data_IF_596954234615
#
_entry.id   IF_596954234615
#
_cell.length_a   1.000
_cell.length_b   1.000
_cell.length_c   1.000
_cell.angle_alpha   90.00
_cell.angle_beta   90.00
_cell.angle_gamma   90.00
#
_symmetry.space_group_name_H-M   'P 1'
#
loop_
_entity.id
_entity.type
_entity.pdbx_description
1 polymer ?
#
# COMPACT_ATOMS: atom_id res chain seq x y z
N UNK A 1 -4.49 -10.63 11.27
CA UNK A 1 -4.21 -9.29 10.47
C UNK A 1 -5.87 -9.02 10.85
N UNK A 2 -7.02 -9.40 10.65
CA UNK A 2 -8.47 -8.70 10.61
C UNK A 2 -8.16 -7.11 11.54
N UNK A 3 -7.35 -7.92 12.89
CA UNK A 3 -7.50 -6.26 14.00
C UNK A 3 -6.85 -5.60 13.85
N UNK A 4 -5.71 -5.54 12.95
CA UNK A 4 -4.76 -4.65 12.98
C UNK A 4 -4.89 -3.97 11.76
N UNK A 5 -5.83 -4.15 10.65
CA UNK A 5 -6.72 -3.31 9.76
C UNK A 5 -7.79 -2.25 10.31
N UNK A 6 -8.43 -3.03 11.49
CA UNK A 6 -9.38 -1.89 12.41
C UNK A 6 -7.83 -0.58 12.93
N UNK A 7 -6.35 -1.22 12.96
CA UNK A 7 -6.10 0.16 13.48
C UNK A 7 -5.79 1.24 11.91
N UNK A 8 -5.49 0.85 10.69
CA UNK A 8 -4.86 1.39 9.92
C UNK A 8 -5.89 2.49 9.00
N UNK A 9 -5.32 2.86 8.06
CA UNK A 9 -6.38 4.29 7.22
C UNK A 9 -6.33 3.98 6.18
N UNK A 10 -5.49 3.60 5.47
CA UNK A 10 -4.81 2.71 3.80
C UNK A 10 -4.12 1.53 4.27
N UNK A 11 -4.35 0.80 3.12
CA UNK A 11 -4.15 -0.92 2.88
C UNK A 11 -3.07 -0.21 1.70
N UNK A 12 -1.97 -1.48 1.95
CA UNK A 12 -1.35 -2.14 0.55
C UNK A 12 -1.58 -3.62 0.88
N UNK A 13 -2.31 -3.93 -0.93
CA UNK A 13 -2.50 -5.45 -1.27
C UNK A 13 -0.91 -5.76 -2.31
N UNK A 14 -0.57 -6.92 -1.44
CA UNK A 14 0.69 -7.11 -2.52
C UNK A 14 -0.25 -8.06 -2.91
N UNK A 15 0.52 -8.51 -4.49
CA UNK A 15 0.41 -9.82 -5.51
C UNK A 15 1.34 -10.28 -5.95
N UNK A 16 1.33 -11.14 -6.07
CA UNK A 16 2.32 -12.04 -6.98
C UNK A 16 2.45 -12.07 -8.17
N UNK A 17 3.14 -11.55 -9.18
CA UNK A 17 2.67 -11.58 -10.77
C UNK A 17 2.58 -12.72 -11.52
N UNK A 18 3.31 -14.06 -10.76
CA UNK A 18 2.97 -15.56 -11.17
C UNK A 18 2.15 -15.60 -11.03
N UNK A 19 1.39 -15.64 -9.25
CA UNK A 19 0.05 -16.14 -8.98
C UNK A 19 -1.02 -15.68 -8.99
N UNK A 20 -1.30 -14.46 -9.15
CA UNK A 20 -2.36 -13.63 -8.96
C UNK A 20 -2.81 -13.53 -7.78
N UNK A 21 -4.22 -13.14 -7.25
CA UNK A 21 -5.31 -13.18 -6.18
C UNK A 21 -5.18 -14.46 -5.50
N UNK A 22 -4.48 -14.51 -4.56
CA UNK A 22 -4.43 -15.77 -3.57
C UNK A 22 -5.65 -15.53 -2.43
N UNK A 23 -6.02 -16.26 -2.11
CA UNK A 23 -7.11 -17.10 -1.31
C UNK A 23 -6.83 -16.20 -0.08
N UNK A 24 -6.02 -15.85 0.35
CA UNK A 24 -6.12 -15.00 2.12
C UNK A 24 -6.21 -13.29 1.27
N UNK A 25 -5.50 -13.26 0.58
CA UNK A 25 -5.63 -12.00 -0.30
C UNK A 25 -7.39 -11.29 -0.11
N UNK A 26 -8.38 -12.16 -0.89
CA UNK A 26 -9.48 -11.70 -1.01
C UNK A 26 -10.16 -12.14 0.19
N UNK A 27 -9.84 -12.89 1.04
CA UNK A 27 -10.48 -12.61 2.59
C UNK A 27 -10.10 -11.02 3.24
N UNK A 28 -8.96 -10.45 2.94
CA UNK A 28 -8.56 -9.34 3.88
C UNK A 28 -9.00 -8.42 2.68
N UNK A 29 -9.11 -8.27 1.63
CA UNK A 29 -10.07 -7.17 1.03
C UNK A 29 -11.42 -7.55 1.52
N UNK A 30 -12.20 -8.43 1.47
CA UNK A 30 -13.63 -7.86 1.92
C UNK A 30 -13.67 -7.30 3.19
N UNK A 31 -12.66 -7.60 4.23
CA UNK A 31 -12.46 -6.71 5.51
C UNK A 31 -12.11 -5.23 5.61
N UNK A 32 -11.23 -4.75 4.14
CA UNK A 32 -10.74 -3.40 3.76
C UNK A 32 -12.16 -3.40 3.21
N UNK A 33 -13.10 -3.65 2.43
CA UNK A 33 -14.22 -3.01 1.93
C UNK A 33 -15.29 -2.70 2.63
N UNK A 34 -15.88 -3.76 3.59
CA UNK A 34 -16.51 -3.61 4.84
C UNK A 34 -16.22 -2.44 5.75
N UNK A 35 -14.65 -1.68 5.69
CA UNK A 35 -14.17 -0.61 6.47
C UNK A 35 -13.93 0.45 5.85
N UNK A 36 -14.10 0.40 4.54
CA UNK A 36 -14.06 1.43 3.81
C UNK A 36 -12.30 1.92 3.80
N UNK A 37 -11.96 0.91 3.55
CA UNK A 37 -10.33 1.34 3.95
C UNK A 37 -9.52 1.52 2.29
N UNK A 38 -9.18 2.19 2.38
CA UNK A 38 -8.29 3.00 0.51
C UNK A 38 -7.11 1.06 0.47
N UNK A 39 -7.13 0.99 -1.03
CA UNK A 39 -6.28 -0.07 -0.92
C UNK A 39 -5.46 0.36 -1.99
N UNK A 40 -4.16 0.46 -1.59
CA UNK A 40 -3.14 0.48 -3.11
C UNK A 40 -2.38 -0.91 -3.58
N UNK A 41 -2.85 -1.32 -4.66
CA UNK A 41 -2.30 -2.47 -4.98
C UNK A 41 -0.75 -2.64 -5.42
N UNK A 42 0.47 -3.23 -5.19
CA UNK A 42 1.97 -3.43 -5.81
C UNK A 42 1.82 -5.04 -6.21
N UNK A 43 2.12 -5.21 -7.43
CA UNK A 43 2.44 -6.08 -7.86
C UNK A 43 4.23 -6.22 -8.39
N UNK A 44 4.23 -7.75 -7.40
CA UNK A 44 5.26 -7.63 -7.42
C UNK A 44 6.03 -8.71 -7.73
N UNK A 45 7.53 -8.93 -8.03
CA UNK A 45 7.53 -9.85 -8.47
C UNK A 45 8.44 -10.17 -9.91
N UNK A 46 7.55 -8.88 -10.60
CA UNK A 46 8.07 -8.40 -11.88
C UNK A 46 9.42 -8.71 -12.84
N UNK A 47 10.55 -8.87 -11.74
CA UNK A 47 11.83 -10.10 -12.24
C UNK A 47 11.53 -11.22 -12.71
N UNK A 48 10.61 -11.56 -12.32
CA UNK A 48 10.80 -13.19 -12.10
C UNK A 48 9.34 -13.65 -13.32
N UNK A 49 9.66 -14.64 -13.94
CA UNK A 49 8.18 -15.14 -14.88
C UNK A 49 7.13 -14.98 -13.91
N UNK A 50 6.31 -14.01 -14.81
CA UNK A 50 5.07 -13.87 -14.02
C UNK A 50 3.66 -13.99 -15.63
N UNK A 51 2.53 -13.68 -15.43
CA UNK A 51 1.18 -13.45 -16.01
C UNK A 51 1.36 -12.00 -16.42
N UNK A 52 0.98 -11.49 -17.56
CA UNK A 52 0.63 -10.34 -18.45
C UNK A 52 -0.21 -9.40 -17.43
N UNK A 53 0.59 -8.16 -17.33
CA UNK A 53 0.05 -7.18 -16.73
C UNK A 53 -1.75 -7.08 -16.83
N UNK A 54 -1.80 -7.05 -17.86
CA UNK A 54 -3.67 -6.36 -18.38
C UNK A 54 -3.89 -7.75 -17.78
N UNK A 55 -4.04 -9.24 -17.82
CA UNK A 55 -4.17 -10.09 -16.82
C UNK A 55 -4.59 -9.87 -15.40
N UNK A 56 -3.89 -9.43 -15.18
CA UNK A 56 -3.73 -9.31 -13.33
C UNK A 56 -4.36 -8.16 -13.24
N UNK A 57 -4.92 -7.06 -13.67
CA UNK A 57 -5.59 -5.80 -13.60
C UNK A 57 -7.35 -6.69 -13.80
N UNK A 58 -7.09 -7.19 -15.08
CA UNK A 58 -8.56 -7.97 -15.18
C UNK A 58 -8.85 -8.98 -13.98
N UNK A 59 -8.07 -9.52 -13.34
CA UNK A 59 -8.21 -10.64 -12.56
C UNK A 59 -8.82 -9.31 -11.25
N UNK A 60 -7.91 -8.46 -10.81
CA UNK A 60 -8.63 -7.82 -9.83
C UNK A 60 -9.68 -6.96 -9.62
N UNK A 61 -10.12 -6.41 -10.92
CA UNK A 61 -11.30 -6.16 -11.29
C UNK A 61 -12.32 -6.79 -11.41
N UNK A 62 -12.44 -8.02 -12.09
CA UNK A 62 -13.57 -9.08 -12.14
C UNK A 62 -13.60 -9.58 -10.79
N UNK A 63 -12.87 -10.48 -10.27
CA UNK A 63 -13.31 -11.24 -8.75
C UNK A 63 -12.63 -10.28 -7.74
N UNK A 64 -12.78 -9.13 -7.86
CA UNK A 64 -12.94 -8.03 -6.35
C UNK A 64 -13.73 -7.00 -6.58
N UNK A 65 -14.14 -6.16 -7.77
CA UNK A 65 -15.06 -6.16 -8.30
C UNK A 65 -14.23 -4.15 -8.25
N UNK A 66 -12.77 -3.97 -7.91
CA UNK A 66 -12.50 -3.35 -7.53
C UNK A 66 -11.83 -2.72 -8.72
N UNK A 67 -12.01 -1.12 -8.87
CA UNK A 67 -11.02 -0.62 -10.22
C UNK A 67 -9.69 -0.25 -10.27
N UNK A 68 -8.89 -0.46 -10.89
CA UNK A 68 -7.74 -0.34 -11.52
C UNK A 68 -7.22 0.67 -11.83
N UNK A 69 -6.37 1.61 -11.20
CA UNK A 69 -5.61 2.48 -11.93
C UNK A 69 -4.02 2.63 -12.00
N UNK A 70 -3.55 2.10 -13.09
CA UNK A 70 -2.26 1.66 -12.96
C UNK A 70 -1.40 3.00 -12.63
N UNK A 71 -1.08 3.02 -11.77
CA UNK A 71 0.18 4.86 -11.81
C UNK A 71 1.44 4.96 -12.28
N UNK A 72 2.00 3.40 -12.63
CA UNK A 72 3.26 2.90 -13.27
C UNK A 72 2.67 1.76 -14.06
N UNK A 73 3.53 1.36 -15.37
CA UNK A 73 3.45 0.25 -16.75
C UNK A 73 4.47 -0.26 -16.26
N UNK A 74 4.81 -2.12 -16.20
CA UNK A 74 6.45 -2.29 -16.65
C UNK A 74 6.88 -2.47 -17.79
N UNK A 75 7.81 -2.36 -18.16
CA UNK A 75 8.78 -2.39 -19.32
C UNK A 75 10.21 -3.55 -19.41
N UNK A 76 8.91 -4.63 -19.74
CA UNK A 76 9.23 -6.27 -19.76
C UNK A 76 8.45 -6.96 -18.67
N UNK A 77 8.79 -8.12 -18.58
CA UNK A 77 8.83 -8.93 -17.34
C UNK A 77 9.79 -9.82 -17.54
N UNK A 78 10.06 -10.48 -16.20
CA UNK A 78 10.74 -11.35 -15.96
C UNK A 78 12.22 -10.93 -15.99
N UNK A 79 13.06 -12.10 -16.95
CA UNK A 79 14.73 -11.27 -17.05
C UNK A 79 14.97 -10.35 -17.79
N UNK A 80 13.59 -9.91 -18.81
CA UNK A 80 13.69 -8.39 -19.30
C UNK A 80 12.61 -7.96 -18.81
N UNK A 81 13.03 -7.26 -17.53
CA UNK A 81 12.37 -6.38 -16.12
C UNK A 81 13.27 -5.38 -16.57
N UNK A 82 12.99 -4.32 -16.97
CA UNK A 82 13.58 -3.17 -17.31
C UNK A 82 13.67 -2.29 -16.38
N UNK A 83 12.29 -1.56 -16.33
CA UNK A 83 11.81 -0.07 -15.33
C UNK A 83 10.37 -0.30 -15.63
N UNK A 84 9.97 0.69 -15.38
CA UNK A 84 8.30 1.28 -15.74
C UNK A 84 8.68 2.58 -16.09
N UNK A 85 7.32 2.90 -16.63
CA UNK A 85 6.94 4.39 -17.11
C UNK A 85 5.87 5.06 -16.55
N UNK A 86 6.14 6.19 -15.38
CA UNK A 86 5.46 6.61 -14.79
C UNK A 86 4.25 7.21 -15.44
N UNK A 87 2.59 6.53 -15.36
CA UNK A 87 1.26 7.37 -16.42
C UNK A 87 1.39 8.80 -16.02
N UNK A 88 1.57 9.49 -15.05
CA UNK A 88 1.07 10.44 -14.95
C UNK A 88 2.60 11.69 -15.38
N UNK A 89 3.79 11.27 -15.05
CA UNK A 89 4.91 12.37 -15.94
C UNK A 89 5.19 11.76 -17.12
N UNK A 90 4.80 10.69 -17.72
CA UNK A 90 5.54 10.22 -18.84
C UNK A 90 6.97 9.95 -19.09
N UNK A 91 7.41 9.67 -17.42
CA UNK A 91 8.84 9.73 -17.66
C UNK A 91 8.95 8.05 -17.44
N UNK A 92 10.39 7.38 -18.64
CA UNK A 92 10.48 5.95 -18.19
C UNK A 92 12.26 5.97 -17.10
N UNK A 93 11.23 4.76 -16.20
CA UNK A 93 12.62 4.82 -14.63
C UNK A 93 13.05 3.62 -14.77
N UNK A 94 14.11 3.61 -15.32
CA UNK A 94 14.91 2.24 -15.08
C UNK A 94 15.96 1.92 -13.78
N UNK A 95 15.95 1.00 -14.00
CA UNK A 95 16.22 0.15 -12.74
C UNK A 95 18.10 -0.38 -12.78
N UNK A 96 19.01 0.12 -12.05
CA UNK A 96 20.11 -0.87 -12.52
C UNK A 96 20.18 -1.96 -11.17
N UNK A 97 20.99 -3.37 -11.42
CA UNK A 97 20.95 -4.38 -10.38
C UNK A 97 21.73 -3.60 -9.71
N UNK A 98 21.37 -3.59 -8.09
CA UNK A 98 21.94 -2.95 -6.74
C UNK A 98 22.27 -4.60 -6.56
N UNK A 99 23.87 -4.81 -5.65
CA UNK A 99 23.77 -5.49 -4.89
C UNK A 99 23.21 -5.99 -3.82
N UNK A 100 22.30 -7.46 -3.30
CA UNK A 100 21.90 -7.65 -2.18
C UNK A 100 21.92 -6.40 -1.40
N UNK A 101 20.56 -5.06 -1.06
CA UNK A 101 20.72 -4.68 0.10
C UNK A 101 21.08 -3.26 -0.25
N UNK A 102 21.44 -3.05 -0.99
CA UNK A 102 21.60 -1.73 -1.91
C UNK A 102 19.95 -1.07 -2.38
N UNK A 103 19.97 0.27 -2.07
CA UNK A 103 19.06 0.63 -3.32
C UNK A 103 19.47 0.49 -4.33
N UNK A 104 18.36 -0.01 -5.44
CA UNK A 104 19.05 0.08 -6.59
C UNK A 104 19.25 1.92 -7.31
N UNK A 105 19.76 2.12 -8.15
CA UNK A 105 20.35 3.93 -8.82
C UNK A 105 19.44 3.66 -9.57
N UNK A 106 18.16 4.98 -9.42
CA UNK A 106 17.02 4.91 -10.41
C UNK A 106 17.66 5.54 -11.75
N UNK A 107 17.17 5.33 -12.61
CA UNK A 107 17.86 6.22 -14.02
C UNK A 107 16.76 6.71 -14.52
N UNK A 108 16.11 8.16 -14.25
CA UNK A 108 14.80 8.83 -14.91
C UNK A 108 15.14 9.79 -16.37
N UNK A 109 14.41 9.32 -17.52
CA UNK A 109 14.55 9.82 -18.65
C UNK A 109 12.94 9.70 -19.22
N UNK A 110 12.98 11.15 -20.38
CA UNK A 110 12.04 11.12 -20.88
C UNK A 110 11.83 9.84 -22.10
N UNK A 111 10.99 9.53 -22.64
CA UNK A 111 10.49 8.49 -23.84
C UNK A 111 11.74 8.82 -24.71
N UNK A 112 11.78 9.65 -25.25
CA UNK A 112 13.17 9.90 -26.31
C UNK A 112 14.07 9.91 -25.55
N UNK A 113 14.25 10.12 -25.07
CA UNK A 113 16.08 10.15 -23.99
C UNK A 113 15.84 8.24 -24.14
N UNK A 114 15.49 7.37 -23.35
CA UNK A 114 15.32 6.50 -23.45
C UNK A 114 15.52 5.65 -24.22
N UNK A 115 14.48 6.29 -25.63
CA UNK A 115 14.92 5.31 -27.29
C UNK A 115 16.03 5.43 -27.87
N UNK A 116 16.59 7.09 -27.56
CA UNK A 116 17.78 7.30 -28.07
C UNK A 116 19.23 6.98 -27.62
N UNK A 117 18.86 6.93 -26.38
CA UNK A 117 20.35 5.92 -25.83
C UNK A 117 20.31 4.72 -25.36
N UNK A 118 19.37 3.70 -26.19
CA UNK A 118 19.36 2.82 -26.40
C UNK A 118 19.28 1.84 -24.80
N UNK A 119 18.48 2.86 -23.60
CA UNK A 119 19.28 2.15 -22.41
C UNK A 119 17.94 0.69 -22.32
N UNK A 120 17.07 1.25 -23.06
CA UNK A 120 16.17 -0.20 -23.29
C UNK A 120 16.17 -0.96 -24.91
N UNK A 121 15.73 -2.08 -24.96
CA UNK A 121 15.26 -2.56 -26.22
C UNK A 121 14.01 -2.05 -26.65
N UNK A 122 14.27 -1.33 -27.78
CA UNK A 122 12.83 -0.10 -27.87
C UNK A 122 11.44 -1.50 -28.74
N UNK A 123 11.46 -2.71 -28.78
CA UNK A 123 10.50 -3.78 -29.16
C UNK A 123 9.72 -3.99 -27.61
N UNK A 124 10.71 -2.99 -26.21
CA UNK A 124 9.78 -3.78 -25.30
C UNK A 124 9.39 -2.32 -24.88
N UNK A 125 9.84 -1.04 -25.01
CA UNK A 125 9.66 0.40 -24.69
C UNK A 125 8.10 0.41 -25.52
N UNK A 126 8.56 0.36 -26.91
CA UNK A 126 7.01 0.10 -27.67
C UNK A 126 5.98 -0.57 -27.00
N UNK A 127 6.21 -1.43 -26.97
CA UNK A 127 5.22 -2.85 -26.17
C UNK A 127 4.39 -2.21 -25.38
N UNK A 128 5.13 -1.34 -24.08
CA UNK A 128 4.71 -0.94 -22.78
C UNK A 128 4.01 0.61 -23.33
N UNK A 129 4.51 1.37 -24.17
CA UNK A 129 3.83 2.61 -24.79
C UNK A 129 2.43 1.92 -25.75
N UNK A 130 2.31 0.98 -26.28
CA UNK A 130 1.52 0.64 -26.81
C UNK A 130 -0.19 0.31 -25.62
N UNK A 131 0.74 -0.35 -24.81
CA UNK A 131 -0.48 -1.25 -23.90
C UNK A 131 -1.11 0.22 -22.97
N UNK A 132 0.04 1.18 -22.64
CA UNK A 132 -0.27 2.55 -22.06
C UNK A 132 -1.50 3.30 -22.92
N UNK A 133 -1.25 3.50 -24.16
CA UNK A 133 -2.54 4.07 -24.75
C UNK A 133 -3.55 3.53 -24.83
N UNK A 134 -3.45 1.72 -24.81
CA UNK A 134 -5.39 1.19 -24.20
C UNK A 134 -5.50 1.73 -23.25
N UNK A 135 -4.76 1.26 -22.36
CA UNK A 135 -5.16 1.68 -21.08
C UNK A 135 -5.72 3.26 -21.07
N UNK A 136 -5.23 4.26 -21.49
CA UNK A 136 -5.82 5.42 -21.40
C UNK A 136 -6.95 5.79 -22.24
N UNK A 137 -7.40 4.76 -23.31
CA UNK A 137 -8.46 4.92 -24.47
C UNK A 137 -9.88 3.91 -23.66
N UNK A 138 -9.34 3.01 -22.85
CA UNK A 138 -10.47 2.02 -22.28
C UNK A 138 -10.25 2.13 -20.49
N UNK A 139 -9.12 2.37 -19.66
CA UNK A 139 -9.04 2.21 -18.53
C UNK A 139 -9.84 3.04 -17.47
N UNK A 140 -10.15 3.17 -16.32
CA UNK A 140 -10.56 3.91 -15.52
C UNK A 140 -9.46 5.49 -15.65
N UNK A 141 -10.08 6.16 -14.88
CA UNK A 141 -9.72 7.85 -14.69
C UNK A 141 -9.37 7.25 -13.14
N UNK A 142 -7.87 8.39 -12.85
CA UNK A 142 -7.45 8.67 -11.38
C UNK A 142 -8.67 9.91 -10.77
N UNK A 143 -9.27 8.89 -9.95
CA UNK A 143 -10.63 10.12 -8.98
C UNK A 143 -9.95 9.52 -7.80
N UNK A 144 -8.94 10.53 -6.95
CA UNK A 144 -8.90 10.81 -5.11
C UNK A 144 -9.98 10.41 -4.72
N UNK A 145 -11.53 10.41 -4.72
CA UNK A 145 -12.70 10.57 -4.17
C UNK A 145 -13.10 8.88 -4.16
N UNK A 146 -12.74 7.74 -5.45
CA UNK A 146 -12.85 6.76 -5.60
C UNK A 146 -11.71 6.36 -4.84
N UNK A 147 -10.81 6.57 -5.03
CA UNK A 147 -9.74 6.18 -3.99
C UNK A 147 -9.59 5.78 -2.95
N UNK A 148 -10.30 6.67 -2.20
CA UNK A 148 -10.44 7.49 -0.85
C UNK A 148 -11.91 6.35 0.01
N UNK A 149 -12.74 6.51 -0.92
CA UNK A 149 -13.54 5.07 -0.40
C UNK A 149 -13.61 3.48 -0.94
N UNK A 150 -12.46 3.43 -1.43
CA UNK A 150 -12.35 1.86 -1.77
C UNK A 150 -12.43 1.08 -2.57
N UNK A 151 -13.00 2.11 -3.78
CA UNK A 151 -13.71 1.92 -4.89
C UNK A 151 -12.84 1.87 -6.66
N UNK A 152 -11.66 2.78 -5.97
CA UNK A 152 -10.76 2.34 -7.08
C UNK A 152 -9.21 2.00 -6.64
N UNK A 153 -8.22 1.41 -6.99
CA UNK A 153 -6.93 1.43 -6.10
C UNK A 153 -6.35 1.35 -7.09
N UNK A 154 -5.29 2.53 -6.95
CA UNK A 154 -3.78 2.94 -7.37
C UNK A 154 -2.47 1.64 -7.35
N UNK A 155 -2.28 1.37 -8.58
CA UNK A 155 -1.71 0.16 -9.04
C UNK A 155 -0.03 0.60 -9.29
N UNK A 156 0.36 -0.42 -8.80
CA UNK A 156 2.21 -0.35 -9.01
C UNK A 156 2.95 -1.74 -9.29
N UNK A 157 3.76 -1.63 -10.25
CA UNK A 157 4.22 -2.85 -10.27
C UNK A 157 6.14 -2.78 -10.47
N UNK A 158 6.59 -3.80 -9.61
CA UNK A 158 8.01 -3.78 -9.18
C UNK A 158 8.14 -5.46 -8.76
N UNK A 159 9.45 -4.94 -8.09
CA UNK A 159 9.98 -6.03 -7.50
C UNK A 159 10.93 -5.63 -5.65
N UNK A 160 10.07 -5.55 -4.90
CA UNK A 160 10.67 -5.26 -3.85
C UNK A 160 11.49 -6.21 -3.43
N UNK A 161 12.35 -7.40 -3.51
CA UNK A 161 13.89 -7.98 -3.21
C UNK A 161 14.47 -7.34 -4.03
N UNK A 162 14.30 -6.77 -5.03
CA UNK A 162 15.38 -5.72 -5.91
C UNK A 162 15.24 -4.55 -5.64
N UNK A 163 14.08 -3.78 -4.68
CA UNK A 163 13.68 -2.82 -4.64
C UNK A 163 13.42 -1.90 -6.07
N UNK A 164 13.23 -2.95 -6.87
CA UNK A 164 12.65 -2.10 -8.28
C UNK A 164 11.33 -1.66 -8.04
N UNK A 165 11.28 -0.12 -8.50
CA UNK A 165 9.38 0.70 -8.30
C UNK A 165 8.84 0.79 -6.70
N UNK A 166 9.88 0.10 -5.54
CA UNK A 166 9.46 0.52 -4.71
C UNK A 166 9.16 2.03 -4.08
N UNK A 167 10.34 2.87 -4.27
CA UNK A 167 10.73 4.05 -3.91
C UNK A 167 9.51 5.05 -4.55
N UNK A 168 9.25 4.97 -6.14
CA UNK A 168 8.12 5.78 -6.67
C UNK A 168 6.91 4.88 -6.45
N UNK A 169 6.46 3.69 -5.39
CA UNK A 169 5.43 3.30 -4.89
C UNK A 169 5.35 4.28 -4.11
N UNK A 170 6.35 3.81 -2.86
CA UNK A 170 6.49 4.80 -1.87
C UNK A 170 5.94 6.56 -1.54
N UNK A 171 6.68 7.17 -2.75
CA UNK A 171 6.58 8.29 -3.11
C UNK A 171 5.09 8.76 -3.48
N UNK A 172 4.73 7.50 -4.40
CA UNK A 172 2.64 8.24 -4.60
C UNK A 172 2.19 8.09 -3.76
N UNK A 173 2.18 6.55 -2.71
CA UNK A 173 2.08 6.29 -1.83
C UNK A 173 1.78 7.45 -0.56
N UNK A 174 2.09 8.05 -0.26
CA UNK A 174 2.46 9.57 0.57
C UNK A 174 1.46 10.71 0.09
N UNK A 175 1.56 10.68 -1.66
CA UNK A 175 1.11 11.81 -1.97
C UNK A 175 -0.59 11.34 -2.03
N UNK A 176 -0.70 9.83 -2.55
CA UNK A 176 -2.45 9.78 -2.94
C UNK A 176 -3.13 9.06 -1.56
N UNK A 177 -2.06 8.67 -0.45
CA UNK A 177 -2.74 7.65 0.44
C UNK A 177 -3.99 8.62 1.61
N UNK A 178 -5.10 8.65 1.83
CA UNK A 178 -6.17 8.95 2.94
C UNK A 178 -4.77 9.86 3.99
N UNK A 179 -5.69 10.50 4.51
CA UNK A 179 -4.67 11.31 6.02
C UNK A 179 -5.64 10.25 6.65
N UNK A 180 -5.14 10.56 8.88
CA UNK A 180 -5.67 9.37 9.31
C UNK A 180 -7.25 10.46 9.27
N UNK A 181 -8.00 9.48 9.28
CA UNK A 181 -9.66 10.26 9.49
C UNK A 181 -9.81 10.24 11.08
N UNK A 182 -11.01 11.50 11.44
CA UNK A 182 -11.87 11.06 12.29
C UNK A 182 -11.95 9.91 13.26
N UNK A 183 -11.87 9.13 13.98
CA UNK A 183 -12.23 8.27 14.78
C UNK A 183 -13.76 8.42 16.24
N UNK A 184 -14.50 7.54 15.60
CA UNK A 184 -16.20 7.67 16.59
C UNK A 184 -15.15 6.94 18.01
N UNK A 185 -15.99 7.49 19.20
CA UNK A 185 -16.04 7.38 20.42
C UNK A 185 -17.60 7.19 21.20
N UNK A 186 -17.35 7.22 22.24
CA UNK A 186 -18.49 6.90 23.44
C UNK A 186 -18.67 8.88 23.70
N UNK A 187 -17.81 9.38 23.19
CA UNK A 187 -17.46 11.53 23.31
C UNK A 187 -17.87 11.93 22.35
N UNK A 188 -18.21 11.10 20.94
CA UNK A 188 -18.52 11.61 19.46
C UNK A 188 -17.23 11.09 18.76
N UNK A 189 -16.42 12.01 18.17
CA UNK A 189 -15.79 11.90 16.90
C UNK A 189 -14.73 12.70 17.37
N UNK A 190 -13.30 11.90 17.42
CA UNK A 190 -12.12 12.49 17.87
C UNK A 190 -10.94 12.53 16.37
N UNK A 191 -11.08 13.98 16.47
CA UNK A 191 -10.36 14.20 15.07
C UNK A 191 -9.00 14.33 15.46
N UNK A 192 -8.22 13.84 14.89
CA UNK A 192 -6.43 13.18 14.91
C UNK A 192 -5.80 14.85 15.37
N UNK A 193 -6.12 15.64 14.64
CA UNK A 193 -5.22 17.11 15.15
C UNK A 193 -5.85 17.73 16.70
N UNK A 194 -6.74 16.57 17.73
CA UNK A 194 -6.85 17.21 19.28
C UNK A 194 -5.49 17.34 19.61
N UNK A 195 -5.50 17.69 20.73
CA UNK A 195 -4.42 18.10 21.45
C UNK A 195 -4.08 17.22 22.54
N UNK A 196 -5.76 16.80 22.97
CA UNK A 196 -5.73 15.78 23.90
C UNK A 196 -4.81 14.04 23.59
N UNK A 197 -4.47 13.43 24.15
CA UNK A 197 -4.08 12.07 23.78
C UNK A 197 -5.47 11.28 23.89
N UNK A 198 -5.49 10.47 22.74
CA UNK A 198 -6.77 9.40 22.72
C UNK A 198 -6.11 7.95 21.76
N UNK A 199 -6.67 6.94 22.31
CA UNK A 199 -6.23 5.83 21.37
C UNK A 199 -7.01 4.49 21.73
N UNK A 200 -6.89 3.25 21.41
CA UNK A 200 -7.58 2.20 21.62
C UNK A 200 -6.30 0.81 20.78
N UNK A 201 -6.87 0.14 21.74
CA UNK A 201 -5.80 -1.09 21.89
C UNK A 201 -6.68 -2.03 21.27
N UNK A 202 -5.97 -2.30 19.76
CA UNK A 202 -6.56 -3.62 18.62
C UNK A 202 -5.65 -4.55 18.89
N UNK A 203 -4.77 -4.89 19.48
CA UNK A 203 -4.38 -6.28 19.98
C UNK A 203 -3.47 -6.23 20.95
N UNK A 204 -3.53 -7.36 21.69
CA UNK A 204 -2.81 -8.12 22.88
C UNK A 204 -2.14 -8.96 22.70
N UNK A 205 -0.51 -9.31 22.35
CA UNK A 205 0.08 -10.32 22.25
C UNK A 205 0.60 -10.82 23.88
N UNK A 206 0.72 -11.47 24.22
CA UNK A 206 1.40 -12.59 25.33
C UNK A 206 2.80 -13.11 24.91
N UNK A 207 3.50 -13.36 25.49
CA UNK A 207 4.41 -14.31 25.51
C UNK A 207 5.82 -13.86 24.35
N UNK A 208 5.95 -12.58 23.51
CA UNK A 208 6.81 -11.90 22.57
C UNK A 208 8.40 -12.42 23.06
N UNK A 209 8.79 -12.46 24.12
CA UNK A 209 10.09 -13.10 24.33
C UNK A 209 10.08 -13.72 25.45
N UNK A 210 10.21 -15.27 25.00
CA UNK A 210 10.08 -16.53 25.88
C UNK A 210 10.62 -16.57 27.09
N UNK A 211 11.29 -15.20 27.99
CA UNK A 211 11.99 -15.52 29.10
C UNK A 211 11.02 -14.14 29.43
N UNK A 212 10.21 -13.48 29.09
CA UNK A 212 9.04 -12.95 29.92
C UNK A 212 7.78 -13.34 29.76
N UNK A 213 7.05 -12.70 30.88
CA UNK A 213 5.60 -13.47 30.86
C UNK A 213 4.58 -12.18 30.55
N UNK A 214 5.48 -11.11 30.08
CA UNK A 214 4.90 -9.80 29.76
C UNK A 214 3.78 -9.85 28.87
N UNK A 215 2.84 -8.99 28.51
CA UNK A 215 1.57 -8.03 27.65
C UNK A 215 2.05 -7.66 27.14
N UNK A 216 1.69 -7.76 25.80
CA UNK A 216 2.44 -6.21 24.78
C UNK A 216 1.21 -5.49 24.15
N UNK A 217 0.76 -4.61 24.62
CA UNK A 217 -0.62 -3.89 23.89
C UNK A 217 -0.36 -3.35 22.65
N UNK A 218 -0.98 -3.41 21.30
CA UNK A 218 -0.19 -2.84 20.43
C UNK A 218 -2.25 -1.54 20.12
N UNK A 219 -1.55 -0.17 20.43
CA UNK A 219 -2.04 1.08 20.33
C UNK A 219 -2.32 1.73 19.20
N UNK A 220 -3.60 1.73 19.01
CA UNK A 220 -3.31 2.94 17.46
C UNK A 220 -3.91 4.16 18.30
N UNK A 221 -2.96 5.16 18.35
CA UNK A 221 -3.13 6.49 18.56
C UNK A 221 -4.24 7.44 17.85
N UNK A 222 -5.11 7.67 18.19
CA UNK A 222 -6.34 8.60 16.95
C UNK A 222 -5.59 9.69 17.38
N UNK A 223 -5.16 10.86 18.37
CA UNK A 223 -5.10 11.89 18.59
C UNK A 223 -4.09 12.21 19.58
N UNK A 224 -3.32 13.55 19.42
CA UNK A 224 -2.55 13.84 20.67
C UNK A 224 -1.20 12.90 20.60
N UNK A 225 -0.17 13.40 21.65
CA UNK A 225 0.90 12.55 21.59
C UNK A 225 1.09 11.61 22.52
N UNK A 226 1.64 10.32 22.43
CA UNK A 226 2.17 9.53 23.21
C UNK A 226 3.15 9.46 23.42
N UNK A 227 4.00 9.55 24.97
CA UNK A 227 5.13 9.51 25.72
C UNK A 227 5.29 8.68 26.69
N UNK A 228 6.77 8.10 26.94
CA UNK A 228 6.69 6.68 27.75
C UNK A 228 6.45 7.37 29.44
N UNK A 229 5.77 6.29 30.13
CA UNK A 229 5.48 6.40 31.31
C UNK A 229 4.99 7.08 31.60
N UNK A 230 4.03 7.97 30.68
CA UNK A 230 2.58 8.62 30.53
C UNK A 230 1.44 7.99 31.16
N UNK A 231 0.73 8.42 32.26
CA UNK A 231 -0.75 7.62 32.79
C UNK A 231 -1.89 8.38 31.90
N UNK A 232 -2.54 6.83 31.62
CA UNK A 232 -3.69 7.00 30.65
C UNK A 232 -4.81 6.30 31.32
N UNK A 233 -6.15 7.39 31.08
CA UNK A 233 -6.94 6.88 31.73
C UNK A 233 -7.85 5.48 30.76
N UNK A 234 -8.50 5.00 31.12
CA UNK A 234 -8.80 3.51 30.12
C UNK A 234 -10.72 4.07 30.79
N UNK A 235 -10.83 4.28 29.66
CA UNK A 235 -12.70 4.36 29.20
C UNK A 235 -13.47 2.85 28.66
N UNK A 236 -14.00 2.43 29.63
CA UNK A 236 -14.93 1.43 29.66
C UNK A 236 -16.36 1.46 29.62
N UNK A 237 -16.92 1.17 28.29
CA UNK A 237 -18.50 1.17 27.92
C UNK A 237 -19.43 0.75 28.68
N UNK A 238 -18.67 -0.13 29.79
CA UNK A 238 -19.68 -0.78 30.77
C UNK A 238 -19.04 -0.66 32.40
N UNK A 239 -20.00 0.26 32.84
CA UNK A 239 -20.57 0.47 34.29
C UNK A 239 -19.75 -0.75 35.30
N UNK A 240 -18.22 -0.14 36.01
CA UNK A 240 -17.56 -1.09 37.50
C UNK A 240 -16.87 0.29 37.67
N UNK A 241 -17.30 0.97 38.85
CA UNK A 241 -16.20 1.88 39.39
C UNK A 241 -15.03 1.01 40.17
N UNK A 242 -14.52 0.97 39.08
CA UNK A 242 -12.96 0.60 39.15
C UNK A 242 -12.20 1.54 38.29
N UNK A 243 -11.49 2.76 38.53
CA UNK A 243 -10.68 3.63 37.55
C UNK A 243 -9.47 3.06 38.17
N UNK A 244 -8.58 2.02 37.57
CA UNK A 244 -7.55 1.40 37.42
C UNK A 244 -6.97 2.48 36.40
N UNK A 245 -5.69 3.14 36.95
CA UNK A 245 -4.85 4.05 36.83
C UNK A 245 -3.82 3.38 36.37
N UNK A 246 -3.53 2.31 35.19
CA UNK A 246 -2.57 1.43 34.40
C UNK A 246 -1.15 2.82 33.72
N UNK A 247 -0.15 2.65 34.27
CA UNK A 247 1.15 3.20 33.95
C UNK A 247 1.66 2.56 33.05
N UNK A 248 1.74 2.75 31.69
CA UNK A 248 2.87 2.33 30.60
C UNK A 248 4.13 2.52 30.68
N UNK A 249 5.10 1.63 30.90
CA UNK A 249 6.49 1.85 30.58
C UNK A 249 6.74 1.32 29.50
#
# INVERSE_FOLDING_TARGET
TYRTLAAADNAVMLEDAAKGLEPQTRKLFEVCRMRRIPIFTFINKMDRPGREPLELLDEIEQELGLACWPVNWPIGSGDRFRGVIDRRSREVILFQRAERGRASEENVLSVDEARSSGAVEEELLEAALEELELLEGAGNELDLELVHAGELSPVFFGSAMTNFGVRPFLDAFLELAQKPTPRPSSAGEIEPVRPGFSGFVFKLQANMDPRHRDRVAFVRVCSGKFEKDMTVQRSEEHTSELQSRETIS
#
